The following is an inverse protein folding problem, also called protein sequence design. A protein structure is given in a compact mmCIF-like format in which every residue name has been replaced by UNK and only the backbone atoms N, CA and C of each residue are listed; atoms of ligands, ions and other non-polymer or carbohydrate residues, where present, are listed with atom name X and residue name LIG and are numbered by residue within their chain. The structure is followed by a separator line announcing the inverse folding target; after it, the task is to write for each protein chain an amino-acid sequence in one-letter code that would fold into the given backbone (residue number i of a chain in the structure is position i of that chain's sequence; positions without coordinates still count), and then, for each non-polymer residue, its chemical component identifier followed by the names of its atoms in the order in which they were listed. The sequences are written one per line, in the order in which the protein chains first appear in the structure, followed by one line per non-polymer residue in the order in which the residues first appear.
data_IF_354444998719
#
_entry.id   IF_354444998719
#
_cell.length_a   1.000
_cell.length_b   1.000
_cell.length_c   1.000
_cell.angle_alpha   90.00
_cell.angle_beta   90.00
_cell.angle_gamma   90.00
#
_symmetry.space_group_name_H-M   'P 1'
#
loop_
_entity.id
_entity.type
_entity.pdbx_description
1 polymer ?
#
# COMPACT_ATOMS: atom_id res chain seq x y z
N UNK A 1 -27.99 -13.56 10.08
CA UNK A 1 -27.51 -12.94 9.11
C UNK A 1 -26.16 -13.46 8.12
N UNK A 2 -26.29 -13.76 7.05
CA UNK A 2 -25.01 -14.38 6.37
C UNK A 2 -23.82 -13.36 6.77
N UNK A 3 -23.10 -13.39 6.95
CA UNK A 3 -21.95 -12.58 6.82
C UNK A 3 -21.26 -12.38 5.95
N UNK A 4 -21.11 -11.61 4.72
CA UNK A 4 -20.49 -11.74 3.26
C UNK A 4 -19.19 -11.58 3.60
N UNK A 5 -19.07 -13.05 3.49
CA UNK A 5 -17.57 -13.20 3.74
C UNK A 5 -16.56 -12.90 2.26
N UNK A 6 -15.47 -12.37 2.44
CA UNK A 6 -14.45 -11.80 1.40
C UNK A 6 -13.22 -12.56 1.72
N UNK A 7 -12.64 -12.48 0.48
CA UNK A 7 -11.42 -12.77 0.30
C UNK A 7 -10.29 -12.02 -0.54
N UNK A 8 -9.24 -11.77 -0.01
CA UNK A 8 -8.43 -10.94 -0.55
C UNK A 8 -7.14 -12.03 -1.80
N UNK A 9 -7.27 -11.44 -2.83
CA UNK A 9 -6.13 -12.71 -3.85
C UNK A 9 -5.30 -11.46 -4.62
N UNK A 10 -3.89 -11.68 -4.90
CA UNK A 10 -3.29 -10.92 -5.08
C UNK A 10 -2.70 -11.14 -6.26
N UNK A 11 -2.12 -10.51 -7.49
CA UNK A 11 -1.96 -10.89 -8.71
C UNK A 11 -0.98 -10.10 -8.93
N UNK A 12 0.60 -10.11 -9.77
CA UNK A 12 1.56 -9.51 -9.92
C UNK A 12 1.83 -9.73 -11.79
N UNK A 13 2.76 -8.31 -12.35
CA UNK A 13 3.35 -9.12 -13.48
C UNK A 13 5.08 -9.38 -13.28
N UNK A 14 5.84 -9.44 -14.24
CA UNK A 14 6.78 -9.97 -14.04
C UNK A 14 7.63 -8.97 -13.26
N UNK A 15 8.48 -9.39 -12.34
CA UNK A 15 9.53 -8.27 -11.81
C UNK A 15 11.11 -8.27 -12.59
N UNK A 16 11.17 -6.67 -12.20
CA UNK A 16 12.02 -6.25 -13.14
C UNK A 16 13.15 -6.22 -11.78
N UNK A 17 14.46 -6.70 -11.65
CA UNK A 17 15.68 -6.52 -10.77
C UNK A 17 15.92 -5.24 -11.02
N UNK A 18 16.25 -4.65 -12.08
CA UNK A 18 17.37 -3.56 -12.02
C UNK A 18 16.45 -2.21 -12.34
N UNK A 19 15.44 -2.06 -11.47
CA UNK A 19 14.99 -0.60 -11.92
C UNK A 19 15.33 0.49 -10.97
N UNK A 20 15.04 1.29 -12.34
CA UNK A 20 15.92 2.92 -11.42
C UNK A 20 14.77 3.28 -10.08
N UNK A 21 15.25 4.08 -9.47
CA UNK A 21 15.24 4.61 -8.56
C UNK A 21 14.61 6.01 -8.57
N UNK A 22 13.25 6.34 -8.95
CA UNK A 22 12.38 7.30 -9.10
C UNK A 22 11.53 7.57 -8.37
N UNK A 23 11.19 9.03 -7.64
CA UNK A 23 10.22 9.48 -7.31
C UNK A 23 10.12 8.83 -5.93
N UNK A 24 10.79 8.39 -5.08
CA UNK A 24 11.27 8.08 -3.36
C UNK A 24 11.21 6.89 -3.45
N UNK A 25 11.42 5.79 -4.71
CA UNK A 25 12.39 4.28 -4.73
C UNK A 25 13.42 3.97 -4.41
N UNK A 26 13.54 3.15 -3.48
CA UNK A 26 15.02 2.84 -2.74
C UNK A 26 15.56 2.18 -3.99
N UNK A 27 16.96 2.83 -3.95
CA UNK A 27 17.93 2.22 -4.88
C UNK A 27 18.20 0.29 -4.23
N UNK A 28 17.94 -0.44 -5.71
CA UNK A 28 18.56 -1.84 -5.75
C UNK A 28 17.18 -2.93 -5.19
N UNK A 29 16.08 -2.24 -4.87
CA UNK A 29 14.45 -2.67 -4.56
C UNK A 29 14.35 -3.24 -5.92
N UNK A 30 13.45 -4.22 -5.76
CA UNK A 30 13.00 -4.82 -7.75
C UNK A 30 11.81 -3.61 -7.79
N UNK A 31 11.14 -3.85 -9.21
CA UNK A 31 10.14 -3.58 -9.50
C UNK A 31 9.21 -4.32 -10.24
N UNK A 32 8.14 -4.38 -10.11
CA UNK A 32 6.55 -5.33 -10.21
C UNK A 32 5.99 -3.85 -10.99
N UNK A 33 5.63 -4.06 -12.27
CA UNK A 33 5.15 -2.95 -12.95
C UNK A 33 3.86 -2.94 -12.03
N UNK A 34 2.92 -4.10 -12.24
CA UNK A 34 1.52 -3.77 -11.37
C UNK A 34 1.82 -4.72 -10.63
N UNK A 35 1.31 -4.68 -9.38
CA UNK A 35 0.78 -5.19 -8.43
C UNK A 35 -0.74 -5.16 -8.34
N UNK A 36 -1.76 -6.06 -8.14
CA UNK A 36 -3.23 -6.02 -8.10
C UNK A 36 -3.67 -6.81 -7.21
N UNK A 37 -4.37 -6.45 -5.86
CA UNK A 37 -5.28 -6.63 -4.81
C UNK A 37 -6.58 -6.83 -5.14
N UNK A 38 -7.40 -7.82 -5.44
CA UNK A 38 -8.78 -8.08 -5.97
C UNK A 38 -9.67 -8.56 -4.21
N UNK A 39 -10.83 -7.72 -4.41
CA UNK A 39 -11.52 -8.03 -2.88
C UNK A 39 -12.28 -8.75 -4.03
N UNK A 40 -12.86 -10.21 -3.56
CA UNK A 40 -13.70 -11.01 -4.06
C UNK A 40 -14.69 -11.70 -3.03
N UNK A 41 -16.20 -11.36 -3.06
CA UNK A 41 -17.18 -12.21 -2.35
C UNK A 41 -17.18 -14.00 -2.31
N UNK A 42 -17.28 -14.25 -1.31
CA UNK A 42 -16.73 -15.73 -1.26
C UNK A 42 -18.23 -16.96 -1.71
N UNK A 43 -19.14 -15.97 -1.16
CA UNK A 43 -20.17 -16.92 -1.82
C UNK A 43 -20.23 -17.30 -3.43
N UNK A 44 -20.15 -16.27 -4.15
CA UNK A 44 -20.08 -16.31 -5.58
C UNK A 44 -19.08 -16.14 -6.66
N UNK A 45 -17.95 -16.30 -5.57
CA UNK A 45 -16.60 -15.51 -6.03
C UNK A 45 -16.29 -14.00 -6.69
N UNK A 46 -17.54 -13.32 -6.92
CA UNK A 46 -17.36 -11.66 -7.73
C UNK A 46 -16.34 -11.25 -7.26
N UNK A 47 -15.79 -10.73 -8.00
CA UNK A 47 -15.09 -9.22 -7.78
C UNK A 47 -15.72 -8.30 -7.62
N UNK A 48 -15.42 -7.50 -6.66
CA UNK A 48 -16.02 -6.50 -5.76
C UNK A 48 -15.13 -5.18 -5.65
N UNK A 49 -14.07 -5.21 -5.81
CA UNK A 49 -13.43 -3.73 -5.51
C UNK A 49 -11.57 -4.76 -5.90
N UNK A 50 -10.42 -3.84 -6.21
CA UNK A 50 -9.49 -3.66 -6.31
C UNK A 50 -8.42 -2.49 -6.52
N UNK A 51 -7.43 -2.94 -5.27
CA UNK A 51 -5.98 -2.10 -5.23
C UNK A 51 -5.03 -2.51 -5.80
N UNK A 52 -4.62 -1.62 -6.75
CA UNK A 52 -3.38 -1.37 -7.98
C UNK A 52 -2.41 -0.62 -7.30
N UNK A 53 -1.40 -1.54 -7.05
CA UNK A 53 0.34 -0.55 -6.77
C UNK A 53 1.11 -0.49 -8.12
N UNK A 54 1.73 0.46 -8.67
CA UNK A 54 2.89 0.57 -9.86
C UNK A 54 3.79 0.63 -9.52
N UNK A 55 4.80 -0.08 -10.74
CA UNK A 55 6.31 0.07 -10.35
C UNK A 55 6.65 0.45 -9.10
N UNK A 56 5.78 -1.02 -8.26
CA UNK A 56 6.01 -0.88 -6.69
C UNK A 56 6.73 -2.77 -6.58
N UNK A 57 7.13 -2.79 -5.42
CA UNK A 57 7.29 -4.38 -4.69
C UNK A 57 6.98 -4.19 -3.65
N UNK A 58 5.88 -5.29 -3.44
CA UNK A 58 5.37 -6.03 -1.89
C UNK A 58 5.25 -7.26 -2.36
N UNK A 59 6.43 -7.72 -1.06
CA UNK A 59 6.51 -9.38 -0.84
C UNK A 59 5.28 -10.08 -0.78
N UNK A 60 4.94 -10.41 -1.46
CA UNK A 60 3.83 -12.10 -1.67
C UNK A 60 4.11 -13.21 -1.04
N UNK A 61 5.86 -13.30 -1.18
CA UNK A 61 6.26 -14.63 -0.87
C UNK A 61 5.92 -15.05 0.41
N UNK A 62 5.17 -15.84 1.10
CA UNK A 62 4.45 -16.20 2.37
C UNK A 62 3.85 -15.32 2.93
N UNK A 63 3.21 -14.35 2.30
CA UNK A 63 2.21 -13.06 2.78
C UNK A 63 3.13 -12.12 3.76
N UNK A 64 4.43 -12.42 3.26
CA UNK A 64 5.83 -11.68 4.09
C UNK A 64 5.34 -9.94 4.31
N UNK A 65 4.44 -9.30 3.16
CA UNK A 65 4.34 -8.02 3.00
C UNK A 65 2.82 -7.80 2.94
N UNK A 66 1.98 -8.85 3.33
CA UNK A 66 0.22 -8.25 3.51
C UNK A 66 0.01 -9.01 4.44
N UNK A 67 -1.09 -8.13 5.19
CA UNK A 67 -1.60 -8.45 6.23
C UNK A 67 -3.33 -8.51 6.48
N UNK A 68 -3.75 -9.64 6.68
CA UNK A 68 -5.25 -9.03 7.11
C UNK A 68 -5.74 -9.34 8.53
N UNK A 69 -6.33 -8.07 8.98
CA UNK A 69 -6.35 -8.13 10.95
C UNK A 69 -7.99 -8.06 10.75
N UNK A 70 -9.45 -8.09 11.03
CA UNK A 70 -10.30 -8.07 10.93
C UNK A 70 -10.58 -7.87 9.80
N UNK A 71 -11.13 -6.35 9.49
CA UNK A 71 -11.32 -6.06 8.35
C UNK A 71 -10.36 -4.69 7.72
N UNK A 72 -8.90 -5.01 8.73
CA UNK A 72 -7.79 -4.29 8.21
C UNK A 72 -6.92 -4.72 7.56
N UNK A 73 -6.80 -4.20 5.93
CA UNK A 73 -5.46 -4.83 5.61
C UNK A 73 -4.48 -4.03 5.11
N UNK A 74 -3.13 -4.40 5.75
CA UNK A 74 -1.74 -4.09 5.74
C UNK A 74 -0.92 -4.70 4.63
N UNK A 75 -0.49 -3.70 3.83
CA UNK A 75 0.33 -3.98 2.75
C UNK A 75 1.53 -3.06 2.72
N UNK A 76 2.82 -3.73 2.33
CA UNK A 76 4.16 -3.28 2.70
C UNK A 76 4.46 -2.38 1.12
N UNK A 77 4.28 -1.67 0.68
CA UNK A 77 5.11 -1.50 -0.50
C UNK A 77 6.75 -1.11 0.38
N UNK A 78 7.48 -1.83 0.12
CA UNK A 78 9.09 -2.21 -0.03
C UNK A 78 9.92 -1.14 -0.59
N UNK A 79 9.53 -0.32 -2.09
CA UNK A 79 10.39 -0.16 -2.76
C UNK A 79 9.62 1.47 -2.30
N UNK A 80 8.93 2.34 -1.75
CA UNK A 80 8.87 3.50 -1.48
C UNK A 80 8.45 3.17 0.13
N UNK A 81 9.07 2.40 1.16
CA UNK A 81 9.30 2.06 2.32
C UNK A 81 7.78 2.78 3.06
N UNK A 82 6.94 2.19 2.73
CA UNK A 82 5.22 2.72 2.77
C UNK A 82 4.35 1.60 3.12
N UNK A 83 4.19 1.67 4.49
CA UNK A 83 2.96 0.63 4.84
C UNK A 83 1.46 1.18 4.99
N UNK A 84 0.43 0.73 3.70
CA UNK A 84 -0.51 0.88 3.42
C UNK A 84 -1.31 -0.28 4.18
N UNK A 85 -2.98 1.12 4.94
CA UNK A 85 -3.84 0.77 5.29
C UNK A 85 -4.72 0.76 5.03
N UNK A 86 -5.54 -0.04 4.43
CA UNK A 86 -6.79 -0.44 3.64
C UNK A 86 -8.03 -0.91 4.59
N UNK A 87 -9.27 -0.54 4.69
CA UNK A 87 -10.30 -1.35 5.26
C UNK A 87 -11.11 -1.80 4.20
N UNK A 88 -11.53 -2.74 4.63
CA UNK A 88 -12.76 -3.61 3.81
C UNK A 88 -14.14 -3.36 4.23
N UNK A 89 -14.75 -2.93 3.97
CA UNK A 89 -16.18 -2.29 4.07
C UNK A 89 -17.29 -3.29 3.33
N UNK A 90 -18.32 -3.62 4.74
CA UNK A 90 -19.95 -4.53 4.47
C UNK A 90 -20.01 -4.62 2.89
N UNK A 91 -20.45 -3.26 2.82
CA UNK A 91 -20.73 -2.57 1.08
C UNK A 91 -19.71 -3.31 -0.12
N UNK A 92 -18.74 -3.92 0.25
CA UNK A 92 -18.10 -4.24 -0.92
C UNK A 92 -16.65 -3.31 -1.68
N UNK A 93 -15.97 -2.69 -0.74
CA UNK A 93 -15.41 -2.12 -1.21
C UNK A 93 -13.63 -1.67 -0.20
N UNK A 94 -12.50 -1.46 -0.99
CA UNK A 94 -11.39 -1.18 -0.50
C UNK A 94 -11.34 0.41 0.02
N UNK A 95 -11.02 0.78 1.40
CA UNK A 95 -10.89 2.35 1.45
C UNK A 95 -9.39 2.21 1.71
N UNK A 96 -9.09 3.39 1.02
CA UNK A 96 -7.63 3.65 1.88
C UNK A 96 -7.52 4.38 3.15
N UNK A 97 -7.14 4.15 4.16
CA UNK A 97 -7.64 4.69 5.94
C UNK A 97 -6.33 5.13 5.88
N UNK A 98 -4.83 4.64 5.71
CA UNK A 98 -3.48 5.84 6.17
C UNK A 98 -2.51 5.09 5.49
N UNK A 99 -1.61 5.78 5.26
CA UNK A 99 -0.31 5.33 4.68
C UNK A 99 0.99 5.64 5.55
N UNK A 100 1.92 5.30 5.70
CA UNK A 100 3.01 5.57 7.28
C UNK A 100 3.83 4.74 6.14
N UNK A 101 4.78 6.52 6.45
CA UNK A 101 5.83 6.01 5.45
C UNK A 101 6.98 7.13 5.99
N UNK A 102 7.43 8.10 4.56
CA UNK A 102 8.50 9.22 4.88
C UNK A 102 7.21 10.44 6.11
N UNK A 103 5.87 10.30 5.96
CA UNK A 103 5.29 11.09 6.60
C UNK A 103 4.45 10.07 6.98
N UNK A 104 3.86 10.19 8.46
CA UNK A 104 2.72 9.09 9.67
C UNK A 104 1.78 9.95 9.44
N UNK A 105 1.58 10.94 9.20
CA UNK A 105 0.44 12.14 9.41
C UNK A 105 0.15 12.97 7.92
N UNK A 106 -1.02 13.12 8.00
CA UNK A 106 -0.93 14.56 6.60
C UNK A 106 -0.06 15.77 6.81
N UNK A 107 -0.53 16.20 7.82
CA UNK A 107 0.05 17.64 8.15
C UNK A 107 2.07 17.57 9.10
N UNK A 108 2.57 15.89 8.43
CA UNK A 108 3.58 16.31 8.92
C UNK A 108 4.61 17.09 8.18
N UNK A 109 4.51 17.20 6.61
CA UNK A 109 5.23 17.94 5.77
C UNK A 109 5.42 19.11 5.86
N UNK A 110 4.03 19.79 6.46
CA UNK A 110 4.02 21.11 6.63
C UNK A 110 4.49 21.51 7.90
N UNK A 111 4.55 20.50 8.80
CA UNK A 111 5.41 20.62 10.33
C UNK A 111 7.36 20.92 10.07
N UNK A 112 7.43 19.93 9.26
CA UNK A 112 8.61 19.57 8.79
C UNK A 112 9.71 20.97 7.83
N UNK A 113 8.30 21.56 6.70
CA UNK A 113 8.41 22.79 6.30
C UNK A 113 8.94 24.35 6.93
N UNK A 114 7.61 24.35 7.64
CA UNK A 114 7.75 25.63 9.01
C UNK A 114 8.97 25.76 9.74
N UNK A 115 9.47 24.11 10.02
CA UNK A 115 10.24 24.35 10.90
C UNK A 115 11.61 24.65 9.94
N UNK A 116 12.48 23.75 8.46
CA UNK A 116 13.28 24.18 8.12
C UNK A 116 13.51 25.40 7.58
N UNK A 117 12.50 26.57 7.11
CA UNK A 117 12.04 27.60 7.39
C UNK A 117 12.88 28.76 8.32
N UNK A 118 12.31 28.40 9.47
CA UNK A 118 12.73 28.57 10.80
C UNK A 118 13.99 29.00 11.30
N UNK A 119 15.17 27.46 10.67
CA UNK A 119 16.29 27.58 11.12
C UNK A 119 17.35 28.48 9.94
N UNK A 120 16.93 29.03 8.36
CA UNK A 120 17.65 29.79 7.68
C UNK A 120 17.70 31.21 8.07
N UNK A 121 16.42 31.66 8.77
CA UNK A 121 16.62 32.79 9.31
C UNK A 121 17.03 33.25 10.73
N UNK A 122 18.01 32.57 11.43
CA UNK A 122 18.65 32.52 12.74
C UNK A 122 20.24 32.79 12.17
N UNK A 123 20.47 34.16 12.10
CA UNK A 123 22.21 34.30 11.74
C UNK A 123 22.66 34.65 12.97
#
# INVERSE_FOLDING_TARGET
MDSNQFGIFATSTVQIQDAPATGGAIQGVPSIEKITFHLLRLEDGVPLDKKVFHNDFVNLAHNMGVFLYDDLLAIVSLRYQTVHILQIRDSGNLVDVRAIGAFCHEDDELFLNSNAQASDISF
#
